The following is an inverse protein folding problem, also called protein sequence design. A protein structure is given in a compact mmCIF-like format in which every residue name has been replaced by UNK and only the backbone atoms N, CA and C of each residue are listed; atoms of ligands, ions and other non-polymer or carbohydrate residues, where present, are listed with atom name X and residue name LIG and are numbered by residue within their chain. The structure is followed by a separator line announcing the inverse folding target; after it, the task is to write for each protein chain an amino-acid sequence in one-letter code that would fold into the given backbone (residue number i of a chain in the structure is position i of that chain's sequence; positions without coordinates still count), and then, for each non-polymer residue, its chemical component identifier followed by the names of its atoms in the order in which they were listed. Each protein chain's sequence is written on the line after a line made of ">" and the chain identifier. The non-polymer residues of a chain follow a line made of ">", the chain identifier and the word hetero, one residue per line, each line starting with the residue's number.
data_IF_862285312021
#
_entry.id   IF_862285312021
#
_cell.length_a   1.000
_cell.length_b   1.000
_cell.length_c   1.000
_cell.angle_alpha   90.00
_cell.angle_beta   90.00
_cell.angle_gamma   90.00
#
_symmetry.space_group_name_H-M   'P 1'
#
loop_
_entity.id
_entity.type
_entity.pdbx_description
1 polymer ?
#
# COMPACT_ATOMS: atom_id res chain seq x y z
N UNK A 1 -34.08 -14.58 30.56
CA UNK A 1 -33.30 -15.42 29.88
C UNK A 1 -31.99 -14.50 29.60
N UNK A 2 -31.47 -14.27 29.78
CA UNK A 2 -29.91 -13.56 29.11
C UNK A 2 -30.23 -13.61 27.18
N UNK A 3 -29.72 -13.15 26.75
CA UNK A 3 -29.33 -13.49 24.90
C UNK A 3 -28.38 -14.28 24.91
N UNK A 4 -27.13 -14.31 26.12
CA UNK A 4 -25.62 -14.52 26.21
C UNK A 4 -26.21 -15.99 26.47
N UNK A 5 -26.87 -16.36 27.37
CA UNK A 5 -27.51 -18.02 27.92
C UNK A 5 -28.08 -18.53 27.02
N UNK A 6 -28.83 -18.06 26.21
CA UNK A 6 -29.37 -18.90 24.42
C UNK A 6 -28.18 -18.76 23.72
N UNK A 7 -27.51 -17.92 23.13
CA UNK A 7 -26.61 -18.41 22.06
C UNK A 7 -25.24 -19.19 22.63
N UNK A 8 -24.92 -18.99 23.93
CA UNK A 8 -24.22 -20.09 24.53
C UNK A 8 -24.20 -21.75 24.12
N UNK A 9 -25.71 -21.85 24.37
CA UNK A 9 -26.66 -23.01 23.88
C UNK A 9 -26.39 -23.65 22.50
N UNK A 10 -26.47 -22.54 21.88
CA UNK A 10 -26.09 -22.65 20.26
C UNK A 10 -24.61 -22.63 19.56
N UNK A 11 -23.96 -23.16 20.75
CA UNK A 11 -22.53 -22.98 20.20
C UNK A 11 -21.91 -21.47 19.44
N UNK A 12 -22.44 -20.50 19.49
CA UNK A 12 -21.94 -19.35 18.47
C UNK A 12 -21.07 -18.64 19.33
N UNK A 13 -19.88 -18.67 19.08
CA UNK A 13 -19.04 -17.94 19.27
C UNK A 13 -18.64 -16.49 19.41
N UNK A 14 -19.11 -15.79 20.53
CA UNK A 14 -19.76 -14.60 20.78
C UNK A 14 -18.18 -13.82 20.70
N UNK A 15 -17.15 -12.82 19.90
CA UNK A 15 -16.78 -11.91 20.04
C UNK A 15 -16.42 -10.81 20.77
N UNK A 16 -15.88 -10.95 22.08
CA UNK A 16 -15.89 -9.67 22.87
C UNK A 16 -15.23 -8.71 22.40
N UNK A 17 -16.25 -7.63 21.69
CA UNK A 17 -15.38 -6.50 21.06
C UNK A 17 -15.31 -6.05 22.16
N UNK A 18 -14.64 -4.86 22.27
CA UNK A 18 -14.40 -3.51 23.72
C UNK A 18 -15.51 -2.68 23.09
N UNK A 19 -16.14 -2.21 24.61
CA UNK A 19 -17.29 -1.27 24.68
C UNK A 19 -17.06 -0.19 23.59
N UNK A 20 -18.05 -0.19 22.14
CA UNK A 20 -17.50 1.07 21.73
C UNK A 20 -17.89 2.43 21.95
N UNK A 21 -17.16 3.05 22.21
CA UNK A 21 -17.32 4.65 22.25
C UNK A 21 -18.39 5.07 21.59
N UNK A 22 -19.62 5.78 21.58
CA UNK A 22 -20.34 6.22 20.77
C UNK A 22 -19.69 7.64 19.67
N UNK A 23 -19.01 8.03 19.89
CA UNK A 23 -18.41 9.23 19.42
C UNK A 23 -17.67 9.03 18.14
N UNK A 24 -16.55 8.01 18.32
CA UNK A 24 -15.95 7.77 16.97
C UNK A 24 -16.80 7.36 15.67
N UNK A 25 -17.82 7.12 15.43
CA UNK A 25 -18.03 6.75 14.38
C UNK A 25 -18.27 7.56 13.51
N UNK A 26 -17.41 8.04 12.65
CA UNK A 26 -17.05 8.73 11.27
C UNK A 26 -18.40 8.86 10.88
N UNK A 27 -18.88 10.36 9.82
CA UNK A 27 -19.37 10.26 9.28
C UNK A 27 -20.60 9.19 8.67
N UNK A 28 -19.87 8.19 7.82
CA UNK A 28 -20.03 7.00 7.29
C UNK A 28 -21.21 6.80 7.84
N UNK A 29 -21.02 6.55 9.19
CA UNK A 29 -22.83 5.64 9.75
C UNK A 29 -24.07 6.53 9.29
N UNK A 30 -23.96 7.41 9.20
CA UNK A 30 -25.49 7.84 8.71
C UNK A 30 -25.67 8.16 6.72
N UNK A 31 -24.84 7.38 5.94
CA UNK A 31 -25.01 7.22 4.40
C UNK A 31 -25.64 6.27 4.35
N UNK A 32 -26.13 5.15 5.14
CA UNK A 32 -26.60 3.93 5.00
C UNK A 32 -28.14 3.47 5.52
N UNK A 33 -29.17 4.66 5.50
CA UNK A 33 -30.10 4.09 5.87
C UNK A 33 -30.86 3.81 4.46
N UNK A 34 -30.56 4.26 3.32
CA UNK A 34 -30.92 4.19 1.87
C UNK A 34 -29.98 2.66 1.55
N UNK A 35 -28.56 2.72 1.65
CA UNK A 35 -27.86 1.05 1.15
C UNK A 35 -28.61 0.12 2.13
N UNK A 36 -28.68 0.19 3.69
CA UNK A 36 -29.01 -0.69 3.85
C UNK A 36 -31.02 -0.98 3.58
N UNK A 37 -31.84 -0.15 3.24
CA UNK A 37 -32.69 -0.48 2.76
C UNK A 37 -32.90 -1.38 1.30
N UNK A 38 -31.86 -0.91 0.87
CA UNK A 38 -31.60 -1.85 -0.67
C UNK A 38 -31.20 -3.13 -0.41
N UNK A 39 -30.24 -3.29 0.72
CA UNK A 39 -29.35 -4.74 1.01
C UNK A 39 -30.39 -5.47 2.11
N UNK A 40 -31.45 -5.03 2.39
CA UNK A 40 -32.11 -5.37 3.42
C UNK A 40 -33.26 -6.90 2.16
N UNK A 41 -32.52 -7.73 1.88
CA UNK A 41 -33.53 -8.69 0.97
C UNK A 41 -32.93 -9.39 0.13
N UNK A 42 -31.53 -9.11 0.00
CA UNK A 42 -30.53 -9.85 -0.61
C UNK A 42 -29.75 -11.28 0.29
N UNK A 43 -30.63 -12.16 0.78
CA UNK A 43 -30.04 -13.60 1.27
C UNK A 43 -28.68 -13.90 0.51
N UNK A 44 -27.57 -13.38 0.59
CA UNK A 44 -26.47 -13.74 0.14
C UNK A 44 -26.38 -14.81 0.83
N UNK A 45 -26.00 -15.96 0.26
CA UNK A 45 -26.37 -17.31 0.99
C UNK A 45 -25.58 -17.74 1.99
N UNK A 46 -23.87 -17.74 1.53
CA UNK A 46 -23.12 -18.05 2.79
C UNK A 46 -22.37 -16.54 2.09
N UNK A 47 -21.41 -15.95 3.35
CA UNK A 47 -20.76 -14.50 3.35
C UNK A 47 -19.42 -14.56 1.93
N UNK A 48 -19.21 -16.32 2.52
CA UNK A 48 -17.81 -16.86 1.45
C UNK A 48 -18.05 -16.57 0.15
N UNK A 49 -19.63 -16.82 -0.33
CA UNK A 49 -19.72 -17.05 -1.96
C UNK A 49 -20.06 -15.43 -2.14
N UNK A 50 -20.12 -14.65 -1.68
CA UNK A 50 -20.80 -13.14 -1.98
C UNK A 50 -19.06 -12.38 -2.07
N UNK A 51 -18.34 -12.97 -1.51
CA UNK A 51 -16.67 -12.15 -0.70
C UNK A 51 -16.14 -12.91 -2.47
N UNK A 52 -16.57 -14.39 -2.74
CA UNK A 52 -15.46 -15.00 -3.28
C UNK A 52 -16.28 -14.55 -4.83
N UNK A 53 -17.51 -13.86 -5.21
CA UNK A 53 -17.79 -13.55 -6.32
C UNK A 53 -17.76 -11.40 -6.46
N UNK A 54 -17.34 -11.28 -5.40
CA UNK A 54 -17.00 -9.84 -5.57
C UNK A 54 -15.44 -10.04 -5.45
N UNK A 55 -14.42 -10.62 -5.24
CA UNK A 55 -13.02 -10.89 -5.29
C UNK A 55 -13.29 -11.11 -6.90
N UNK A 56 -13.60 -11.61 -7.35
CA UNK A 56 -13.72 -12.42 -8.92
C UNK A 56 -13.92 -11.66 -9.60
N UNK A 57 -15.21 -10.02 -9.27
CA UNK A 57 -14.96 -9.47 -10.30
C UNK A 57 -14.20 -7.99 -10.29
N UNK A 58 -13.98 -7.72 -8.61
CA UNK A 58 -12.86 -6.68 -8.76
C UNK A 58 -11.76 -6.93 -8.57
N UNK A 59 -11.36 -8.07 -8.73
CA UNK A 59 -10.14 -8.96 -8.47
C UNK A 59 -9.08 -8.85 -9.96
N UNK A 60 -10.09 -8.94 -11.08
CA UNK A 60 -9.49 -8.90 -12.89
C UNK A 60 -9.65 -7.35 -12.74
N UNK A 61 -10.31 -5.87 -12.96
CA UNK A 61 -10.06 -4.97 -13.45
C UNK A 61 -9.07 -4.28 -12.38
N UNK A 62 -8.86 -4.95 -11.07
CA UNK A 62 -7.97 -3.93 -10.34
C UNK A 62 -6.30 -4.81 -10.28
N UNK A 63 -6.55 -5.83 -10.84
CA UNK A 63 -5.22 -6.50 -10.85
C UNK A 63 -4.68 -5.98 -12.03
N UNK A 64 -4.98 -5.60 -13.32
CA UNK A 64 -4.51 -4.64 -14.63
C UNK A 64 -4.52 -3.51 -13.78
N UNK A 65 -4.75 -2.87 -12.82
CA UNK A 65 -4.64 -1.25 -12.55
C UNK A 65 -3.67 -1.28 -11.73
N UNK A 66 -3.49 -2.32 -10.69
CA UNK A 66 -2.50 -2.54 -9.45
C UNK A 66 -1.28 -2.87 -10.34
N UNK A 67 -1.31 -3.83 -11.54
CA UNK A 67 -0.14 -4.17 -12.25
C UNK A 67 0.72 -2.99 -12.59
N UNK A 68 -0.37 -2.19 -13.60
CA UNK A 68 0.43 -1.23 -14.11
C UNK A 68 0.47 -0.01 -13.20
N UNK A 69 0.18 0.06 -12.08
CA UNK A 69 0.51 0.97 -10.60
C UNK A 69 1.62 0.96 -10.17
N UNK A 70 1.79 -0.73 -10.16
CA UNK A 70 2.78 -1.03 -8.78
C UNK A 70 4.10 -1.58 -9.82
N UNK A 71 4.24 -1.50 -11.03
CA UNK A 71 4.81 -2.28 -12.10
C UNK A 71 6.27 -1.17 -12.23
N UNK A 72 7.39 -1.22 -12.64
CA UNK A 72 9.16 -0.52 -12.91
C UNK A 72 7.94 0.86 -14.07
N UNK A 73 7.74 0.42 -14.59
CA UNK A 73 7.45 1.22 -15.66
C UNK A 73 6.09 2.44 -15.49
N UNK A 74 5.67 2.13 -14.47
CA UNK A 74 4.54 3.09 -13.56
C UNK A 74 6.13 4.28 -12.78
N UNK A 75 6.15 2.99 -11.58
CA UNK A 75 7.26 4.34 -11.00
C UNK A 75 8.33 5.27 -11.74
N UNK A 76 8.69 4.33 -12.77
CA UNK A 76 9.66 5.37 -13.61
C UNK A 76 9.12 6.16 -14.31
N UNK A 77 7.90 6.01 -15.20
CA UNK A 77 7.37 7.28 -15.43
C UNK A 77 7.15 8.50 -14.57
N UNK A 78 6.78 8.00 -13.27
CA UNK A 78 6.61 9.37 -12.36
C UNK A 78 7.79 9.76 -12.08
N UNK A 79 8.88 9.30 -11.84
CA UNK A 79 10.20 10.02 -11.50
C UNK A 79 10.71 10.79 -13.05
N UNK A 80 10.24 11.07 -14.36
CA UNK A 80 10.05 11.13 -15.27
C UNK A 80 9.13 12.38 -15.09
N UNK A 81 8.04 12.31 -15.12
CA UNK A 81 7.17 13.60 -14.66
C UNK A 81 6.84 13.93 -13.83
N UNK A 82 7.60 14.14 -12.83
CA UNK A 82 8.12 14.88 -11.76
C UNK A 82 9.58 15.79 -12.09
N UNK A 83 10.64 14.87 -12.84
CA UNK A 83 11.79 15.90 -13.32
C UNK A 83 11.45 16.79 -14.51
N UNK A 84 10.43 16.55 -15.31
CA UNK A 84 10.08 17.00 -16.66
C UNK A 84 9.17 18.47 -15.73
N UNK A 85 8.73 18.35 -14.93
CA UNK A 85 7.77 19.31 -14.26
C UNK A 85 8.67 20.34 -13.69
N UNK A 86 9.89 19.81 -12.91
CA UNK A 86 10.20 20.37 -12.11
C UNK A 86 11.30 21.51 -13.01
N UNK A 87 12.03 20.72 -14.23
CA UNK A 87 12.49 21.47 -15.66
C UNK A 87 11.72 22.18 -15.45
N UNK A 88 10.18 22.35 -15.78
CA UNK A 88 9.12 23.37 -16.05
C UNK A 88 9.55 24.65 -15.69
N UNK A 89 9.34 24.32 -14.13
CA UNK A 89 9.67 25.37 -13.16
C UNK A 89 10.85 26.61 -13.27
N UNK A 90 12.09 25.78 -13.80
CA UNK A 90 13.04 26.09 -14.13
C UNK A 90 13.16 27.17 -15.10
N UNK A 91 12.19 26.69 -16.06
CA UNK A 91 11.72 27.98 -17.41
C UNK A 91 10.81 28.97 -17.21
N UNK A 92 9.91 28.63 -15.95
CA UNK A 92 9.32 29.72 -15.07
C UNK A 92 9.86 30.84 -15.17
N UNK A 93 10.89 31.40 -14.68
CA UNK A 93 11.56 32.55 -14.44
C UNK A 93 11.11 33.11 -13.20
N UNK A 94 11.25 34.33 -13.23
CA UNK A 94 9.94 35.30 -12.30
C UNK A 94 8.71 35.53 -12.38
N UNK A 95 8.34 34.47 -12.79
CA UNK A 95 6.59 34.31 -13.38
C UNK A 95 5.97 33.38 -12.29
N UNK A 96 5.87 34.02 -10.75
CA UNK A 96 5.56 33.37 -9.75
C UNK A 96 3.91 32.01 -10.15
N UNK A 97 3.04 32.96 -11.11
CA UNK A 97 1.75 32.23 -11.48
C UNK A 97 1.99 30.66 -12.31
N UNK A 98 3.11 30.80 -12.98
CA UNK A 98 3.25 30.12 -13.95
C UNK A 98 4.05 28.85 -12.68
N UNK A 99 5.29 29.45 -12.73
CA UNK A 99 5.74 28.29 -11.59
C UNK A 99 4.98 27.50 -10.51
N UNK A 100 3.75 28.62 -10.00
CA UNK A 100 3.25 27.78 -9.08
C UNK A 100 1.80 26.68 -10.03
N UNK A 101 2.11 27.08 -10.97
CA UNK A 101 0.47 25.78 -12.04
C UNK A 101 1.51 24.88 -11.96
N UNK A 102 2.79 24.75 -12.79
CA UNK A 102 4.13 23.57 -12.74
C UNK A 102 4.13 23.06 -11.59
N UNK A 103 4.38 23.41 -10.23
CA UNK A 103 4.37 22.95 -9.18
C UNK A 103 3.39 22.08 -8.77
N UNK A 104 2.21 22.35 -9.07
CA UNK A 104 1.10 21.64 -8.67
C UNK A 104 1.17 20.48 -9.76
N UNK A 105 1.41 20.37 -10.92
CA UNK A 105 1.70 19.73 -11.69
C UNK A 105 2.46 18.30 -11.25
N UNK A 106 3.85 19.18 -10.52
CA UNK A 106 4.79 18.26 -10.26
C UNK A 106 4.31 17.40 -8.96
N UNK A 107 3.43 17.93 -8.32
CA UNK A 107 2.85 17.43 -6.93
C UNK A 107 1.83 15.98 -7.68
N UNK A 108 1.33 16.13 -8.42
CA UNK A 108 0.55 15.04 -9.06
C UNK A 108 1.23 13.91 -9.41
N UNK A 109 2.31 14.26 -10.26
CA UNK A 109 3.21 13.14 -10.13
C UNK A 109 3.73 12.07 -9.19
N UNK A 110 4.08 13.35 -8.15
CA UNK A 110 4.26 12.61 -6.73
C UNK A 110 3.19 11.73 -6.06
N UNK A 111 1.76 12.19 -6.03
CA UNK A 111 0.75 11.48 -5.55
C UNK A 111 0.63 10.06 -6.60
N UNK A 112 0.57 10.08 -7.60
CA UNK A 112 0.61 8.82 -8.29
C UNK A 112 2.01 7.89 -8.15
N UNK A 113 3.09 8.23 -8.21
CA UNK A 113 4.19 7.48 -7.69
C UNK A 113 3.66 7.19 -5.49
N UNK A 114 3.34 8.01 -5.03
CA UNK A 114 2.91 7.74 -3.31
C UNK A 114 1.86 6.41 -3.57
N UNK A 115 0.83 6.60 -4.26
CA UNK A 115 -0.23 5.88 -4.76
C UNK A 115 0.30 3.88 -5.15
N UNK A 116 1.35 4.28 -6.21
CA UNK A 116 1.85 2.91 -6.56
C UNK A 116 2.69 2.67 -5.91
N UNK A 117 3.73 3.16 -5.04
CA UNK A 117 4.22 2.83 -3.22
C UNK A 117 3.99 1.84 -2.72
N UNK A 118 2.62 2.04 -2.39
CA UNK A 118 1.79 1.80 -1.70
C UNK A 118 1.16 0.15 -1.73
N UNK A 119 0.72 0.29 -3.11
CA UNK A 119 0.72 -0.63 -3.66
C UNK A 119 1.93 -1.93 -3.73
N UNK A 120 2.71 -1.41 -4.62
CA UNK A 120 3.70 -2.00 -4.31
C UNK A 120 4.34 -2.98 -3.31
N UNK A 121 4.30 -2.47 -2.18
CA UNK A 121 5.00 -2.78 -0.74
C UNK A 121 3.45 -3.80 -0.71
N UNK A 122 2.34 -4.04 -1.08
CA UNK A 122 1.20 -4.84 -1.15
C UNK A 122 1.66 -6.10 -1.69
N UNK A 123 1.85 -6.03 -2.64
CA UNK A 123 2.49 -6.53 -4.11
C UNK A 123 4.00 -7.74 -3.76
N UNK A 124 4.15 -7.09 -3.52
CA UNK A 124 5.93 -7.49 -2.97
C UNK A 124 5.70 -8.32 -1.18
N UNK A 125 4.92 -8.05 -0.54
CA UNK A 125 4.84 -8.79 0.91
C UNK A 125 3.72 -8.72 1.56
N UNK A 126 2.64 -9.07 1.17
CA UNK A 126 1.87 -8.55 1.71
C UNK A 126 1.63 -8.94 3.04
N UNK A 127 2.44 -10.43 3.65
CA UNK A 127 2.42 -10.58 5.61
C UNK A 127 2.80 -9.28 6.30
N UNK A 128 4.15 -8.58 5.60
CA UNK A 128 4.99 -7.77 6.29
C UNK A 128 5.13 -6.33 5.31
N UNK A 129 3.89 -5.85 4.08
CA UNK A 129 3.92 -4.60 3.68
C UNK A 129 3.30 -3.20 4.77
N UNK A 130 3.33 -3.58 5.91
CA UNK A 130 2.98 -2.67 7.20
C UNK A 130 4.61 -1.74 7.43
N UNK A 131 5.13 -3.17 7.88
CA UNK A 131 6.58 -2.68 8.18
C UNK A 131 7.37 -2.13 7.08
N UNK A 132 7.94 -3.02 5.89
CA UNK A 132 8.14 -2.21 5.10
C UNK A 132 8.43 -1.14 4.48
N UNK A 133 6.08 -0.77 4.77
CA UNK A 133 5.65 0.49 4.36
C UNK A 133 6.50 1.63 5.27
N UNK A 134 6.41 1.06 6.62
CA UNK A 134 6.60 2.07 7.51
C UNK A 134 8.12 2.29 7.14
N UNK A 135 9.20 1.18 7.02
CA UNK A 135 10.86 1.51 7.21
C UNK A 135 10.83 2.47 5.91
N UNK A 136 10.34 2.64 4.44
CA UNK A 136 10.48 3.14 3.81
C UNK A 136 9.92 4.34 4.09
N UNK A 137 8.90 4.88 4.49
CA UNK A 137 8.36 6.07 4.93
C UNK A 137 9.28 6.77 6.08
N UNK A 138 9.81 5.88 6.94
CA UNK A 138 10.65 6.57 7.71
C UNK A 138 12.08 6.70 7.24
N UNK A 139 12.95 6.40 6.20
CA UNK A 139 13.68 6.95 5.61
C UNK A 139 13.64 8.08 4.90
N UNK A 140 12.21 8.02 4.24
CA UNK A 140 12.03 9.34 3.51
C UNK A 140 11.78 10.88 4.26
N UNK A 141 11.19 10.36 5.70
CA UNK A 141 10.91 11.55 6.59
C UNK A 141 12.61 12.06 6.94
N UNK A 142 12.98 11.74 7.20
CA UNK A 142 14.42 11.27 8.03
C UNK A 142 15.60 12.80 6.90
N UNK A 143 15.07 12.16 5.23
CA UNK A 143 15.86 13.06 4.12
C UNK A 143 14.91 14.36 4.32
N UNK A 144 13.60 14.11 4.46
CA UNK A 144 12.86 15.61 3.87
C UNK A 144 13.37 16.29 5.66
N UNK A 145 13.71 16.24 6.60
CA UNK A 145 14.37 16.79 7.49
C UNK A 145 15.44 17.70 7.27
N UNK A 146 15.99 16.63 6.68
CA UNK A 146 17.21 17.32 6.26
C UNK A 146 17.53 18.42 4.80
N UNK A 147 16.82 18.35 4.58
CA UNK A 147 16.03 19.00 2.97
C UNK A 147 16.30 20.81 2.92
N UNK A 148 15.42 20.95 3.83
CA UNK A 148 15.22 22.22 4.51
C UNK A 148 17.01 23.09 4.57
N UNK A 149 17.02 22.30 5.55
CA UNK A 149 18.56 23.08 6.21
C UNK A 149 19.60 23.29 5.27
N UNK A 150 20.00 22.03 3.78
CA UNK A 150 20.44 22.11 3.09
C UNK A 150 19.90 23.11 1.51
N UNK A 151 19.33 23.55 1.62
CA UNK A 151 18.29 24.14 0.47
C UNK A 151 18.51 25.61 1.54
N UNK A 152 18.64 25.67 2.31
CA UNK A 152 18.46 27.33 3.33
C UNK A 152 19.92 27.46 3.13
N UNK A 153 21.27 26.72 3.08
CA UNK A 153 22.78 26.51 2.92
C UNK A 153 22.67 27.13 1.59
N UNK A 154 22.52 26.56 0.62
CA UNK A 154 22.46 26.58 -1.06
C UNK A 154 21.86 27.79 -1.01
N UNK A 155 20.37 28.34 -0.47
CA UNK A 155 20.10 29.87 -1.58
C UNK A 155 19.93 31.08 -0.31
N UNK A 156 21.27 31.36 0.05
CA UNK A 156 21.61 32.65 1.06
C UNK A 156 21.04 33.96 0.70
N UNK A 157 20.74 34.30 -0.81
CA UNK A 157 21.18 35.57 -1.16
C UNK A 157 19.39 35.58 -1.93
N UNK A 158 18.73 34.05 -1.92
CA UNK A 158 17.03 34.50 -2.17
C UNK A 158 17.59 34.61 -4.17
N UNK A 159 18.47 34.51 -4.58
CA UNK A 159 18.98 34.66 -6.16
C UNK A 159 18.35 33.73 -6.65
N UNK A 160 17.68 34.14 -8.06
CA UNK A 160 17.16 32.86 -8.83
C UNK A 160 17.67 31.71 -9.30
N UNK A 161 19.04 32.48 -9.51
CA UNK A 161 20.28 31.74 -10.11
C UNK A 161 20.93 30.50 -8.74
N UNK A 162 20.58 30.60 -7.56
CA UNK A 162 20.40 29.71 -6.50
C UNK A 162 19.87 28.91 -6.63
N UNK A 163 18.65 29.09 -7.18
CA UNK A 163 17.29 28.03 -7.02
C UNK A 163 17.57 27.00 -8.10
N UNK A 164 18.26 27.77 -9.09
CA UNK A 164 18.52 26.86 -10.58
C UNK A 164 19.29 25.70 -9.66
N UNK A 165 20.38 25.68 -8.88
CA UNK A 165 21.12 25.03 -8.84
C UNK A 165 20.21 23.37 -7.95
N UNK A 166 19.36 24.51 -6.92
CA UNK A 166 18.96 23.58 -6.30
C UNK A 166 17.85 22.22 -6.90
N UNK A 167 17.01 22.81 -8.12
CA UNK A 167 16.39 22.18 -8.72
C UNK A 167 17.31 21.02 -9.51
N UNK A 168 18.24 21.45 -10.70
CA UNK A 168 19.18 20.52 -11.15
C UNK A 168 19.22 19.18 -10.04
N UNK A 169 20.37 19.89 -8.74
CA UNK A 169 20.24 18.89 -7.82
C UNK A 169 18.74 17.42 -7.53
N UNK A 170 18.27 18.66 -7.50
CA UNK A 170 16.89 17.64 -6.93
C UNK A 170 16.45 16.62 -8.35
N UNK A 171 16.30 16.66 -9.64
CA UNK A 171 16.51 16.61 -10.82
C UNK A 171 17.09 15.28 -10.97
N UNK A 172 18.35 15.64 -10.48
CA UNK A 172 19.66 14.64 -10.57
C UNK A 172 19.41 13.27 -9.67
N UNK A 173 18.91 13.77 -8.91
CA UNK A 173 18.73 12.72 -7.46
C UNK A 173 17.59 11.68 -7.73
N UNK A 174 15.96 12.10 -8.36
CA UNK A 174 14.73 11.67 -8.67
C UNK A 174 15.30 11.03 -9.98
N UNK A 175 15.97 11.54 -11.06
CA UNK A 175 16.22 10.33 -11.94
C UNK A 175 17.25 9.35 -11.57
N UNK A 176 18.12 9.54 -11.10
CA UNK A 176 19.43 8.63 -10.82
C UNK A 176 18.84 6.90 -9.68
N UNK A 177 17.30 7.69 -8.80
CA UNK A 177 16.49 6.73 -7.99
C UNK A 177 15.68 5.99 -9.17
N UNK A 178 15.16 6.97 -9.92
CA UNK A 178 13.83 5.86 -11.18
C UNK A 178 15.16 5.04 -11.83
N UNK A 179 16.34 5.30 -11.89
CA UNK A 179 17.13 4.14 -13.20
C UNK A 179 17.70 3.33 -12.06
N UNK A 180 17.75 3.34 -10.94
CA UNK A 180 18.31 2.42 -10.12
C UNK A 180 16.84 1.03 -10.06
N UNK A 181 15.62 1.27 -9.91
CA UNK A 181 14.81 1.24 -9.80
C UNK A 181 13.94 0.55 -11.19
N UNK A 182 14.15 1.33 -12.10
CA UNK A 182 14.30 1.05 -13.17
C UNK A 182 15.19 -0.54 -13.62
N UNK A 183 16.23 -0.55 -13.19
CA UNK A 183 17.22 -1.90 -13.32
C UNK A 183 16.97 -2.77 -12.17
N UNK A 184 16.38 -2.45 -11.15
CA UNK A 184 16.86 -3.76 -10.02
C UNK A 184 14.95 -3.98 -9.36
N UNK A 185 14.08 -2.89 -9.74
CA UNK A 185 12.74 -3.38 -9.49
C UNK A 185 11.97 -4.55 -9.84
N UNK A 186 11.18 -4.78 -9.06
CA UNK A 186 10.20 -6.11 -9.36
C UNK A 186 9.01 -5.61 -8.67
N UNK A 187 7.73 -6.22 -8.87
CA UNK A 187 6.32 -6.01 -8.69
C UNK A 187 6.10 -6.74 -8.66
N UNK A 188 6.66 -8.47 -7.92
CA UNK A 188 6.48 -9.65 -8.09
C UNK A 188 6.54 -10.12 -6.28
N UNK A 189 5.53 -10.62 -5.59
CA UNK A 189 5.76 -11.16 -4.43
C UNK A 189 7.09 -11.71 -4.16
N UNK A 190 7.93 -11.61 -3.30
CA UNK A 190 9.09 -11.56 -2.97
C UNK A 190 9.23 -13.42 -2.04
N UNK A 191 10.26 -13.95 -2.20
CA UNK A 191 10.03 -15.66 -1.69
C UNK A 191 10.00 -15.14 -0.18
N UNK A 192 10.53 -14.34 0.34
CA UNK A 192 10.59 -14.36 2.25
C UNK A 192 9.16 -13.66 2.47
N UNK A 193 8.37 -13.38 1.47
CA UNK A 193 7.05 -13.61 1.96
C UNK A 193 6.24 -14.58 2.67
N UNK A 194 7.26 -15.70 2.02
CA UNK A 194 6.43 -17.32 2.67
C UNK A 194 7.42 -17.50 3.89
N UNK A 195 7.07 -18.00 5.05
CA UNK A 195 7.83 -18.36 5.99
C UNK A 195 7.40 -19.99 5.79
N UNK A 196 8.08 -20.66 6.04
CA UNK A 196 7.67 -22.56 5.47
C UNK A 196 7.07 -22.56 6.54
N UNK A 197 6.13 -23.56 6.42
CA UNK A 197 4.89 -24.12 6.62
C UNK A 197 5.27 -25.19 7.94
N UNK A 198 5.65 -24.80 9.11
CA UNK A 198 5.75 -25.72 10.20
C UNK A 198 4.25 -26.23 9.86
N UNK A 199 3.91 -27.15 9.08
CA UNK A 199 2.97 -28.44 9.14
C UNK A 199 3.06 -28.71 7.69
N UNK A 200 3.73 -30.47 7.90
CA UNK A 200 3.26 -31.47 7.17
C UNK A 200 4.71 -32.16 7.26
N UNK A 201 5.41 -32.05 8.26
CA UNK A 201 6.58 -33.23 8.59
C UNK A 201 6.12 -34.22 9.36
N UNK A 202 5.57 -33.49 10.82
CA UNK A 202 5.21 -33.86 11.65
C UNK A 202 3.59 -34.75 11.87
N UNK A 203 2.79 -34.39 11.17
CA UNK A 203 1.67 -35.23 10.88
C UNK A 203 2.00 -36.89 10.09
N UNK A 204 2.34 -36.34 8.76
CA UNK A 204 3.02 -37.50 7.93
C UNK A 204 4.18 -38.87 8.68
N UNK A 205 4.84 -37.83 9.51
CA UNK A 205 6.22 -39.02 10.41
C UNK A 205 5.46 -39.58 11.31
N UNK A 206 4.04 -39.13 12.07
CA UNK A 206 3.11 -39.86 13.07
C UNK A 206 2.39 -40.59 12.36
N UNK A 207 1.73 -40.45 11.71
CA UNK A 207 0.88 -41.04 11.02
C UNK A 207 1.43 -42.52 10.22
N UNK A 208 2.83 -42.22 9.42
CA UNK A 208 3.58 -43.53 9.06
C UNK A 208 4.50 -43.85 10.18
N UNK A 209 4.57 -43.71 11.20
CA UNK A 209 4.74 -44.28 12.67
C UNK A 209 3.85 -45.56 13.35
N UNK A 210 2.54 -44.18 13.60
CA UNK A 210 2.00 -45.58 13.86
C UNK A 210 1.20 -46.32 13.30
N UNK A 211 1.17 -46.70 12.06
CA UNK A 211 0.72 -47.40 11.28
C UNK A 211 1.48 -48.88 10.81
N UNK A 212 2.56 -48.37 11.08
CA UNK A 212 3.77 -49.45 11.23
C UNK A 212 4.01 -50.06 12.85
N UNK A 213 3.73 -49.71 13.86
CA UNK A 213 3.38 -50.66 14.97
C UNK A 213 1.85 -51.19 15.69
N UNK A 214 1.03 -50.68 14.72
CA UNK A 214 -0.41 -51.65 14.95
C UNK A 214 -0.34 -52.66 13.90
N UNK A 215 0.71 -52.76 13.34
CA UNK A 215 0.65 -54.23 12.43
C UNK A 215 0.98 -55.33 13.34
N UNK A 216 0.93 -56.68 13.41
CA UNK A 216 1.10 -57.83 14.10
C UNK A 216 1.70 -58.61 13.33
N UNK A 217 2.60 -59.19 13.73
CA UNK A 217 4.09 -60.21 12.63
C UNK A 217 3.23 -61.34 12.76
N UNK A 218 2.47 -61.55 11.20
CA UNK A 218 1.61 -63.21 11.23
C UNK A 218 3.10 -63.60 10.89
#
# INVERSE_FOLDING_TARGET
>A
MSIKTFLAKHGIFIVEHQPYSPDLAQRDFFLFPIVKSVLTGTRFGTVESAQNCESKKDGGDKKGFQEMASGPASNSGTCIGFSAAVLGIYFSGCNGHMSAVIAAVSMFFTGVGTAGSMITSLDMAPRFAGSLSAFTHGAGNWVSFLLPIIVGAITKNKLLKEWHIVFFISISFVMMSGIVFAIFGSAKVQPWNFVEEEVDKDINTEEINTEKEIAPES
#
